data_IF_614543670682
#
_entry.id   IF_614543670682
#
_cell.length_a   1.000
_cell.length_b   1.000
_cell.length_c   1.000
_cell.angle_alpha   90.00
_cell.angle_beta   90.00
_cell.angle_gamma   90.00
#
_symmetry.space_group_name_H-M   'P 1'
#
loop_
_entity.id
_entity.type
_entity.pdbx_description
1 polymer ?
#
# COMPACT_ATOMS: atom_id res chain seq x y z
N UNK A 1 21.29 -13.16 -5.12
CA UNK A 1 20.11 -12.62 -4.30
C UNK A 1 19.16 -12.49 -4.78
N UNK A 2 17.62 -13.13 -5.06
CA UNK A 2 16.41 -12.93 -5.59
C UNK A 2 15.99 -12.49 -4.34
N UNK A 3 15.71 -11.21 -4.72
CA UNK A 3 14.71 -10.21 -4.31
C UNK A 3 13.45 -10.43 -5.38
N UNK A 4 12.86 -10.17 -4.15
CA UNK A 4 11.21 -10.49 -5.07
C UNK A 4 11.05 -9.30 -5.71
N UNK A 5 11.23 -9.62 -7.40
CA UNK A 5 11.03 -9.21 -8.66
C UNK A 5 9.65 -8.50 -9.05
N UNK A 6 8.74 -8.83 -8.41
CA UNK A 6 7.33 -8.45 -8.06
C UNK A 6 6.60 -7.92 -7.44
N UNK A 7 5.77 -7.24 -7.68
CA UNK A 7 4.66 -6.19 -6.65
C UNK A 7 3.10 -6.96 -6.92
N UNK A 8 2.50 -6.68 -5.86
CA UNK A 8 1.17 -7.18 -5.68
C UNK A 8 0.47 -6.08 -5.91
N UNK A 9 -0.76 -6.15 -6.57
CA UNK A 9 -1.87 -5.51 -6.45
C UNK A 9 -2.80 -6.06 -6.18
N UNK A 10 -3.65 -5.08 -5.39
CA UNK A 10 -5.03 -5.85 -4.66
C UNK A 10 -6.60 -4.07 -4.94
N UNK A 11 -7.36 -4.81 -5.00
CA UNK A 11 -8.24 -4.08 -5.06
C UNK A 11 -9.08 -3.77 -3.69
N UNK A 12 -9.41 -2.54 -3.53
CA UNK A 12 -9.86 -2.00 -2.54
C UNK A 12 -11.55 -1.51 -2.48
N UNK A 13 -12.28 -2.25 -3.35
CA UNK A 13 -13.73 -1.63 -3.87
C UNK A 13 -14.65 -2.31 -2.98
N UNK A 14 -15.33 -2.04 -2.58
CA UNK A 14 -16.15 -3.31 -1.56
C UNK A 14 -17.22 -3.75 -2.60
N UNK A 15 -17.49 -2.94 -3.67
CA UNK A 15 -18.77 -3.55 -4.09
C UNK A 15 -17.84 -4.70 -5.48
N UNK A 16 -17.05 -5.17 -5.49
CA UNK A 16 -16.12 -5.88 -5.83
C UNK A 16 -15.90 -7.57 -5.58
N UNK A 17 -16.18 -8.46 -6.37
CA UNK A 17 -16.57 -9.53 -5.85
C UNK A 17 -15.00 -10.18 -5.69
N UNK A 18 -13.89 -9.53 -5.94
CA UNK A 18 -12.54 -10.05 -5.82
C UNK A 18 -11.61 -8.81 -4.81
N UNK A 19 -12.50 -8.18 -4.14
CA UNK A 19 -11.59 -7.13 -3.64
C UNK A 19 -11.09 -8.06 -2.34
N UNK A 20 -10.07 -7.26 -1.34
CA UNK A 20 -10.10 -7.55 -0.12
C UNK A 20 -10.94 -7.52 0.89
N UNK A 21 -11.73 -6.58 0.58
CA UNK A 21 -13.31 -6.28 1.40
C UNK A 21 -14.11 -7.71 1.05
N UNK A 22 -14.24 -8.55 0.21
CA UNK A 22 -14.58 -9.81 -0.30
C UNK A 22 -14.00 -10.97 1.00
N UNK A 23 -14.83 -12.09 1.42
CA UNK A 23 -14.62 -12.78 2.48
C UNK A 23 -14.22 -13.94 1.98
N UNK A 24 -14.46 -14.41 0.88
CA UNK A 24 -14.67 -15.40 0.44
C UNK A 24 -13.87 -15.52 -0.55
N UNK A 25 -13.49 -14.47 -2.04
CA UNK A 25 -12.44 -14.35 -2.53
C UNK A 25 -11.48 -13.23 -2.66
N UNK A 26 -9.97 -13.06 -2.60
CA UNK A 26 -9.33 -11.98 -3.10
C UNK A 26 -8.39 -12.27 -4.27
N UNK A 27 -8.68 -11.57 -5.22
CA UNK A 27 -7.51 -11.65 -6.26
C UNK A 27 -6.30 -10.97 -5.98
N UNK A 28 -4.96 -11.13 -6.26
CA UNK A 28 -4.02 -10.45 -6.09
C UNK A 28 -3.51 -10.51 -7.61
N UNK A 29 -3.30 -9.69 -8.16
CA UNK A 29 -2.43 -9.34 -9.55
C UNK A 29 -0.98 -8.81 -9.15
N UNK A 30 -0.31 -9.77 -9.85
CA UNK A 30 1.64 -9.57 -9.26
C UNK A 30 2.10 -9.66 -11.19
N UNK A 31 2.49 -8.21 -10.62
CA UNK A 31 3.40 -7.79 -11.95
C UNK A 31 4.96 -7.62 -11.74
N UNK A 32 5.59 -7.64 -12.88
CA UNK A 32 7.49 -7.39 -12.50
C UNK A 32 7.52 -5.90 -12.31
N UNK A 33 8.95 -5.86 -10.77
CA UNK A 33 9.11 -4.94 -10.80
C UNK A 33 9.89 -3.94 -11.34
N UNK A 34 9.08 -3.31 -11.91
CA UNK A 34 9.61 -2.42 -12.68
C UNK A 34 9.20 -0.63 -12.59
N UNK A 35 9.34 0.41 -12.86
CA UNK A 35 9.47 1.58 -12.83
C UNK A 35 7.98 2.33 -13.81
N UNK A 36 7.54 1.48 -15.00
CA UNK A 36 6.20 1.28 -15.70
C UNK A 36 5.18 0.93 -14.78
N UNK A 37 5.36 -0.34 -13.93
CA UNK A 37 4.58 -0.85 -13.74
C UNK A 37 3.80 -0.32 -12.13
N UNK A 38 5.06 0.76 -11.48
CA UNK A 38 4.95 1.59 -10.33
C UNK A 38 4.11 2.93 -10.56
N UNK A 39 4.45 3.23 -12.29
CA UNK A 39 3.66 4.60 -12.27
C UNK A 39 2.80 4.78 -13.10
N UNK A 40 2.08 3.25 -13.25
CA UNK A 40 1.20 2.97 -14.30
C UNK A 40 0.04 2.78 -13.66
N UNK A 41 -1.02 3.31 -14.06
CA UNK A 41 -2.50 2.94 -13.41
C UNK A 41 -2.93 1.46 -13.60
N UNK A 42 -3.29 0.56 -12.78
CA UNK A 42 -3.50 -0.88 -12.98
C UNK A 42 -5.19 -0.72 -12.63
N UNK A 43 -5.66 -1.35 -13.34
CA UNK A 43 -7.33 -1.90 -12.93
C UNK A 43 -7.62 -3.67 -12.72
N UNK A 44 -8.91 -3.09 -11.86
CA UNK A 44 -9.13 -4.83 -11.79
C UNK A 44 -10.19 -4.97 -12.47
N UNK A 45 -9.89 -6.41 -13.24
CA UNK A 45 -10.56 -6.75 -14.23
C UNK A 45 -12.30 -7.22 -14.63
N UNK A 46 -12.70 -7.12 -13.04
CA UNK A 46 -14.00 -7.53 -12.76
C UNK A 46 -14.63 -6.13 -12.38
N UNK A 47 -14.25 -5.23 -11.81
CA UNK A 47 -15.01 -3.98 -11.70
C UNK A 47 -14.21 -2.71 -12.17
N UNK A 48 -13.20 -2.33 -12.83
CA UNK A 48 -12.38 -1.44 -13.97
C UNK A 48 -12.41 -0.26 -12.75
N UNK A 49 -12.37 -1.00 -11.58
CA UNK A 49 -11.76 0.13 -10.33
C UNK A 49 -10.33 0.04 -10.48
N UNK A 50 -9.25 1.32 -9.85
CA UNK A 50 -7.90 1.53 -9.90
C UNK A 50 -7.45 0.58 -8.61
N UNK A 51 -6.44 -0.76 -9.00
CA UNK A 51 -5.71 -1.34 -8.14
C UNK A 51 -4.79 -0.60 -7.32
N UNK A 52 -4.28 -0.95 -6.14
CA UNK A 52 -3.60 -0.21 -5.01
C UNK A 52 -2.24 -1.46 -5.23
N UNK A 53 -1.08 -0.66 -5.10
CA UNK A 53 0.28 -1.90 -5.10
C UNK A 53 0.15 -1.76 -3.00
N UNK A 54 0.87 -3.59 -3.25
CA UNK A 54 1.83 -3.46 -2.00
C UNK A 54 2.73 -2.26 -1.54
N UNK A 55 3.47 -1.80 -2.03
CA UNK A 55 4.26 -0.30 -1.84
C UNK A 55 3.54 0.63 -1.44
N UNK A 56 2.19 1.10 -2.20
CA UNK A 56 1.56 2.31 -1.77
C UNK A 56 0.68 1.92 -0.50
N UNK A 57 0.44 0.58 -0.18
CA UNK A 57 0.36 0.42 1.30
C UNK A 57 1.01 1.24 2.24
N UNK A 58 1.83 0.43 1.87
CA UNK A 58 3.38 0.10 3.23
C UNK A 58 3.90 1.48 3.24
N UNK A 59 3.63 2.37 2.24
CA UNK A 59 4.09 4.30 1.98
C UNK A 59 3.20 4.84 2.81
N UNK A 60 1.67 4.45 2.88
CA UNK A 60 0.55 5.02 3.50
C UNK A 60 0.73 4.46 4.62
N UNK A 61 1.18 3.86 5.26
CA UNK A 61 1.15 2.57 6.41
C UNK A 61 2.31 3.46 7.47
N UNK A 62 3.54 4.03 6.66
CA UNK A 62 5.39 4.73 6.89
C UNK A 62 4.41 6.35 7.17
N UNK A 63 4.10 6.95 6.21
CA UNK A 63 3.45 8.05 6.56
C UNK A 63 2.52 8.22 7.67
N UNK A 64 1.16 7.39 7.75
CA UNK A 64 0.37 7.74 8.55
C UNK A 64 1.19 7.56 10.40
N UNK A 65 2.08 6.89 10.28
CA UNK A 65 3.42 6.34 11.33
C UNK A 65 3.79 7.72 11.73
N UNK A 66 3.40 9.04 11.41
CA UNK A 66 3.81 10.49 12.26
C UNK A 66 4.96 9.70 13.13
N UNK A 67 6.20 10.00 13.17
CA UNK A 67 7.11 9.87 14.34
C UNK A 67 6.69 10.39 15.66
N UNK A 68 6.59 9.28 16.85
CA UNK A 68 6.08 9.54 18.00
C UNK A 68 7.68 10.24 18.68
N UNK A 69 7.69 12.05 17.94
CA UNK A 69 9.02 12.77 18.33
C UNK A 69 9.04 13.86 18.51
N UNK A 70 8.04 14.53 18.63
CA UNK A 70 7.82 16.17 18.65
C UNK A 70 6.72 16.42 20.49
N UNK A 71 7.10 15.74 21.34
CA UNK A 71 7.37 16.16 22.37
C UNK A 71 8.26 17.68 22.79
N UNK A 72 8.17 18.32 22.14
CA UNK A 72 9.24 19.54 22.81
C UNK A 72 9.94 19.30 23.90
N UNK A 73 10.91 19.78 23.99
CA UNK A 73 12.54 19.67 25.03
C UNK A 73 11.51 21.13 25.53
N UNK A 74 10.93 20.81 27.21
CA UNK A 74 10.71 21.86 27.95
C UNK A 74 11.05 21.14 29.58
N UNK A 75 11.47 21.81 30.31
CA UNK A 75 12.60 21.13 31.63
C UNK A 75 13.86 20.48 31.88
N UNK A 76 14.72 21.35 32.41
CA UNK A 76 14.41 22.65 33.46
C UNK A 76 16.25 22.69 33.93
N UNK A 77 16.95 23.76 33.38
CA UNK A 77 18.12 23.97 33.92
C UNK A 77 17.65 24.75 35.30
N UNK A 78 17.81 23.96 36.38
CA UNK A 78 18.45 25.00 37.32
C UNK A 78 19.59 24.89 37.61
N UNK A 79 20.47 25.99 38.09
CA UNK A 79 21.42 25.59 38.99
C UNK A 79 21.45 25.45 40.24
#
# INVERSE_FOLDING_TARGET
MKANDQISYYCFTKTCPVSVYACDSVEVVDLPFTEETLTTEHRCEFCNHRLVSAVDIELKQAMAKKPVGSRLIKYAVKV
#
